data_IF_473558454885
#
_entry.id   IF_473558454885
#
_cell.length_a   1.000
_cell.length_b   1.000
_cell.length_c   1.000
_cell.angle_alpha   90.00
_cell.angle_beta   90.00
_cell.angle_gamma   90.00
#
_symmetry.space_group_name_H-M   'P 1'
#
loop_
_entity.id
_entity.type
_entity.pdbx_description
1 polymer ?
#
# COMPACT_ATOMS: atom_id res chain seq x y z
N UNK A 1 -18.93 -1.86 6.89
CA UNK A 1 -17.26 -0.92 7.21
C UNK A 1 -16.53 -1.55 6.32
N UNK A 2 -15.10 -1.46 6.10
CA UNK A 2 -13.90 -1.89 5.15
C UNK A 2 -13.50 -2.37 6.38
N UNK A 3 -12.41 -3.47 5.98
CA UNK A 3 -11.23 -3.11 6.83
C UNK A 3 -10.29 -2.11 6.61
N UNK A 4 -9.50 -2.14 8.38
CA UNK A 4 -9.21 -0.49 9.03
C UNK A 4 -7.83 -1.28 9.57
N UNK A 5 -6.69 -0.80 10.08
CA UNK A 5 -5.85 -0.65 11.02
C UNK A 5 -6.49 -1.28 12.30
N UNK A 6 -7.30 -1.16 12.71
CA UNK A 6 -8.07 -2.56 13.99
C UNK A 6 -8.69 -3.48 13.72
N UNK A 7 -8.87 -3.86 12.49
CA UNK A 7 -9.07 -4.98 11.99
C UNK A 7 -9.03 -6.29 12.51
N UNK A 8 -9.31 -7.30 12.91
CA UNK A 8 -8.92 -8.69 13.43
C UNK A 8 -9.17 -9.68 12.78
N UNK A 9 -8.59 -10.03 11.58
CA UNK A 9 -8.52 -10.93 10.81
C UNK A 9 -8.19 -12.25 11.39
N UNK A 10 -8.72 -12.78 10.82
CA UNK A 10 -8.76 -14.69 10.92
C UNK A 10 -7.94 -15.18 9.80
N UNK A 11 -7.05 -15.93 10.90
CA UNK A 11 -5.63 -16.62 9.89
C UNK A 11 -6.49 -17.94 10.15
N UNK A 12 -5.95 -18.87 8.79
CA UNK A 12 -6.28 -20.10 8.47
C UNK A 12 -5.22 -20.54 8.26
N UNK A 13 -3.99 -20.26 8.29
CA UNK A 13 -2.61 -20.42 8.36
C UNK A 13 -1.78 -20.13 9.41
N UNK A 14 -0.77 -20.64 9.53
CA UNK A 14 0.22 -20.54 10.90
C UNK A 14 1.44 -19.82 10.67
N UNK A 15 2.13 -20.00 9.17
CA UNK A 15 3.22 -19.88 8.61
C UNK A 15 3.12 -19.48 7.32
N UNK A 16 4.08 -18.24 6.92
CA UNK A 16 4.57 -17.57 5.67
C UNK A 16 5.86 -18.46 5.53
N UNK A 17 6.09 -19.18 3.54
CA UNK A 17 7.29 -19.57 3.53
C UNK A 17 7.46 -19.15 2.07
N UNK A 18 8.16 -19.06 1.34
CA UNK A 18 8.23 -19.22 0.05
C UNK A 18 7.32 -20.10 -0.49
N UNK A 19 7.02 -21.30 0.01
CA UNK A 19 6.23 -22.35 -0.43
C UNK A 19 4.98 -22.76 -0.07
N UNK A 20 4.40 -21.46 1.21
CA UNK A 20 3.53 -21.93 1.81
C UNK A 20 2.91 -20.18 1.73
N UNK A 21 1.62 -19.85 1.07
CA UNK A 21 1.35 -18.90 1.32
C UNK A 21 0.29 -18.77 2.79
N UNK A 22 0.22 -17.84 3.44
CA UNK A 22 -0.66 -17.70 4.26
C UNK A 22 -2.12 -17.20 3.84
N UNK A 23 -3.14 -17.50 4.19
CA UNK A 23 -4.49 -16.98 3.91
C UNK A 23 -5.29 -16.55 5.53
N UNK A 24 -5.90 -15.16 4.96
CA UNK A 24 -6.47 -14.78 6.21
C UNK A 24 -8.32 -14.09 5.66
N UNK A 25 -8.40 -14.34 6.53
CA UNK A 25 -10.22 -13.66 6.24
C UNK A 25 -10.64 -12.96 7.28
N UNK A 26 -11.69 -12.22 6.80
CA UNK A 26 -12.56 -11.50 7.78
C UNK A 26 -13.97 -10.78 7.21
N UNK A 27 -14.85 -11.33 7.74
CA UNK A 27 -16.01 -11.01 7.76
C UNK A 27 -16.74 -9.00 8.23
N UNK A 28 -17.36 -8.63 7.59
CA UNK A 28 -17.66 -7.23 7.70
C UNK A 28 -18.86 -7.52 8.76
N UNK A 29 -19.39 -8.34 8.35
CA UNK A 29 -20.99 -8.54 9.34
C UNK A 29 -22.36 -7.75 8.93
N UNK A 30 -21.65 -7.41 7.35
CA UNK A 30 -23.07 -6.81 7.06
C UNK A 30 -22.82 -7.20 5.20
N UNK A 31 -22.57 -8.61 5.08
CA UNK A 31 -22.59 -9.14 3.92
C UNK A 31 -21.62 -9.58 2.88
N UNK A 32 -20.34 -8.37 3.45
CA UNK A 32 -19.24 -8.60 2.52
C UNK A 32 -18.20 -9.58 3.48
N UNK A 33 -17.44 -10.68 2.72
CA UNK A 33 -16.43 -11.34 2.96
C UNK A 33 -15.22 -10.97 2.99
N UNK A 34 -14.16 -11.13 3.18
CA UNK A 34 -12.34 -10.73 2.29
C UNK A 34 -11.64 -11.99 2.75
N UNK A 35 -11.26 -12.39 1.65
CA UNK A 35 -10.15 -13.48 2.26
C UNK A 35 -8.90 -12.42 1.05
N UNK A 36 -7.69 -12.70 2.39
CA UNK A 36 -6.81 -12.18 1.84
C UNK A 36 -5.50 -13.34 1.66
N UNK A 37 -4.59 -13.70 0.62
CA UNK A 37 -3.55 -14.84 0.61
C UNK A 37 -2.27 -13.62 0.38
N UNK A 38 -1.70 -13.88 1.39
CA UNK A 38 -0.39 -13.60 1.39
C UNK A 38 0.93 -14.73 1.03
N UNK A 39 1.49 -14.51 -0.18
CA UNK A 39 2.55 -14.73 -0.54
C UNK A 39 4.06 -14.26 -0.11
N UNK A 40 5.09 -14.59 -0.38
CA UNK A 40 6.25 -14.43 -0.62
C UNK A 40 7.29 -15.19 -1.41
N UNK A 41 8.40 -14.47 -2.51
CA UNK A 41 9.22 -15.12 -2.79
C UNK A 41 10.51 -15.41 -2.43
N UNK A 42 11.61 -15.89 -3.12
CA UNK A 42 12.85 -15.73 -3.03
C UNK A 42 13.69 -14.45 -2.70
N UNK A 43 12.68 -13.52 -3.67
CA UNK A 43 13.83 -12.28 -3.50
C UNK A 43 12.87 -11.37 -3.05
N UNK A 44 12.18 -11.90 -1.76
CA UNK A 44 11.54 -10.67 -0.18
C UNK A 44 10.46 -10.26 -1.06
N UNK A 45 9.90 -10.29 -2.20
CA UNK A 45 8.81 -9.67 -2.52
C UNK A 45 7.36 -10.63 -2.12
N UNK A 46 6.77 -9.60 -1.52
CA UNK A 46 5.23 -10.39 -1.19
C UNK A 46 4.18 -9.76 -1.55
N UNK A 47 3.61 -10.82 -2.49
CA UNK A 47 2.14 -10.73 -3.37
C UNK A 47 1.04 -10.82 -1.93
N UNK A 48 0.44 -9.77 -2.65
CA UNK A 48 -1.30 -9.51 -1.83
C UNK A 48 -1.85 -9.64 -2.51
N UNK A 49 -3.16 -11.08 -2.60
CA UNK A 49 -4.51 -11.56 -3.62
C UNK A 49 -5.47 -11.26 -2.57
N UNK A 50 -6.12 -9.89 -2.89
CA UNK A 50 -7.88 -10.17 -2.06
C UNK A 50 -8.98 -10.42 -3.17
N UNK A 51 -9.43 -11.25 -2.69
CA UNK A 51 -10.82 -12.03 -3.08
C UNK A 51 -11.88 -11.40 -2.16
N UNK A 52 -13.08 -10.57 -2.81
CA UNK A 52 -13.98 -9.72 -2.07
C UNK A 52 -15.84 -10.52 -2.63
N UNK A 53 -16.00 -11.07 -1.34
CA UNK A 53 -17.62 -11.64 -2.10
C UNK A 53 -18.53 -10.72 -1.42
N UNK A 54 -19.70 -10.78 -1.93
CA UNK A 54 -20.68 -10.17 -1.32
C UNK A 54 -22.04 -10.69 -1.44
N UNK A 55 -23.01 -10.86 -0.25
CA UNK A 55 -24.38 -11.16 -0.68
C UNK A 55 -25.29 -10.55 -0.54
N UNK A 56 -24.95 -8.47 -0.66
CA UNK A 56 -25.62 -7.89 -0.66
C UNK A 56 -26.12 -8.11 -2.09
N UNK A 57 -27.73 -7.75 -2.53
CA UNK A 57 -28.33 -7.44 -3.42
C UNK A 57 -28.23 -6.08 -4.30
N UNK A 58 -27.65 -5.60 -3.97
CA UNK A 58 -26.56 -4.28 -4.71
C UNK A 58 -24.81 -4.47 -4.92
N UNK A 59 -24.94 -3.91 -5.99
CA UNK A 59 -23.42 -3.72 -6.22
C UNK A 59 -22.72 -2.81 -5.12
N UNK A 60 -21.77 -2.64 -4.94
CA UNK A 60 -20.82 -1.65 -4.38
C UNK A 60 -19.48 -0.95 -4.75
N UNK A 61 -18.78 0.35 -5.06
CA UNK A 61 -17.91 0.65 -5.27
C UNK A 61 -16.67 0.54 -4.54
N UNK A 62 -15.85 -0.27 -4.52
CA UNK A 62 -14.45 -0.25 -3.65
C UNK A 62 -13.05 0.15 -4.53
N UNK A 63 -12.42 0.95 -3.53
CA UNK A 63 -11.25 0.94 -4.13
C UNK A 63 -9.39 0.29 -3.90
N UNK A 64 -9.05 0.16 -4.08
CA UNK A 64 -7.66 -0.57 -3.58
C UNK A 64 -7.26 0.41 -3.49
N UNK A 65 -6.23 0.07 -1.98
CA UNK A 65 -5.53 0.97 -1.15
C UNK A 65 -4.52 0.50 -0.41
N UNK A 66 -3.47 1.06 -0.53
CA UNK A 66 -2.38 0.12 0.54
C UNK A 66 -1.03 1.85 0.69
N UNK A 67 -0.59 1.29 1.81
CA UNK A 67 0.46 2.12 2.40
C UNK A 67 1.22 1.54 3.13
N UNK A 68 2.77 2.52 3.10
CA UNK A 68 3.54 2.70 4.22
C UNK A 68 3.94 3.81 4.66
N UNK A 69 4.07 3.30 6.07
CA UNK A 69 3.94 4.68 6.60
C UNK A 69 5.45 4.26 8.06
N UNK A 70 6.28 5.47 8.20
CA UNK A 70 7.08 5.89 8.86
C UNK A 70 6.87 6.90 10.02
N UNK A 71 7.27 6.25 11.57
CA UNK A 71 7.11 7.41 12.06
C UNK A 71 7.97 7.74 12.98
N UNK A 72 8.60 8.73 13.52
CA UNK A 72 10.13 9.72 13.52
C UNK A 72 10.81 10.21 12.38
N UNK A 73 11.37 10.75 12.58
CA UNK A 73 12.59 11.42 11.46
C UNK A 73 14.36 10.50 12.11
N UNK A 74 14.83 10.08 10.76
CA UNK A 74 15.71 9.18 11.21
C UNK A 74 16.82 10.40 11.67
N UNK A 75 17.99 10.33 12.31
CA UNK A 75 19.00 10.59 12.57
C UNK A 75 19.59 10.49 11.03
N UNK A 76 19.54 11.30 9.82
CA UNK A 76 19.90 11.09 8.66
C UNK A 76 21.65 11.52 8.66
N UNK A 77 22.48 10.92 8.46
CA UNK A 77 23.87 11.06 8.84
C UNK A 77 24.84 12.12 7.53
N UNK A 78 23.83 12.84 6.92
CA UNK A 78 24.32 13.83 6.20
C UNK A 78 25.18 13.06 4.57
N UNK A 79 25.52 11.62 4.47
CA UNK A 79 26.26 11.24 3.43
C UNK A 79 24.92 11.64 1.87
N UNK A 80 25.56 12.41 1.08
CA UNK A 80 24.89 12.91 0.08
C UNK A 80 25.12 11.55 -0.81
N UNK A 81 25.34 10.76 -0.34
CA UNK A 81 25.62 9.39 -1.56
C UNK A 81 24.55 8.60 -1.46
N UNK A 82 23.69 8.43 -0.44
CA UNK A 82 22.19 7.67 -0.33
C UNK A 82 21.35 8.43 -0.01
N UNK A 83 20.43 8.36 -0.85
CA UNK A 83 19.15 8.76 -0.54
C UNK A 83 18.54 8.07 0.72
N UNK A 84 17.78 9.24 1.90
CA UNK A 84 16.82 8.88 3.07
C UNK A 84 15.74 9.65 2.76
N UNK A 85 14.47 8.88 2.75
CA UNK A 85 13.09 9.51 2.48
C UNK A 85 12.04 8.91 2.22
N UNK A 86 11.53 9.70 1.28
CA UNK A 86 10.02 8.94 0.22
C UNK A 86 10.79 9.22 -1.39
N UNK A 87 9.99 7.79 -2.00
CA UNK A 87 10.62 7.77 -3.10
C UNK A 87 9.99 7.10 -3.74
N UNK A 88 9.77 7.00 -5.18
CA UNK A 88 8.83 5.74 -6.26
C UNK A 88 9.16 6.27 -7.40
N UNK A 89 8.28 5.36 -8.24
CA UNK A 89 8.61 5.38 -10.00
C UNK A 89 6.84 5.80 -10.11
N UNK A 90 6.86 6.86 -10.94
CA UNK A 90 5.74 7.48 -11.71
C UNK A 90 5.60 7.79 -12.79
N UNK A 91 4.68 7.45 -13.66
CA UNK A 91 4.96 7.25 -15.17
C UNK A 91 6.29 6.95 -15.95
N UNK A 92 7.36 6.15 -15.16
CA UNK A 92 8.10 5.44 -16.28
C UNK A 92 9.58 6.58 -14.71
N UNK A 93 9.17 7.82 -14.45
CA UNK A 93 10.33 8.45 -13.28
C UNK A 93 10.27 8.36 -12.22
N UNK A 94 11.70 8.17 -12.29
CA UNK A 94 12.03 8.27 -10.18
C UNK A 94 11.82 9.55 -9.50
N UNK A 95 11.25 9.63 -8.52
CA UNK A 95 10.68 10.71 -7.78
C UNK A 95 11.35 10.35 -6.59
N UNK A 96 12.04 11.20 -6.07
CA UNK A 96 12.64 11.37 -4.64
C UNK A 96 12.48 12.65 -3.64
N UNK A 97 11.86 12.51 -2.02
CA UNK A 97 11.57 13.50 -1.37
C UNK A 97 11.80 13.17 0.01
N UNK A 98 13.45 14.33 0.17
CA UNK A 98 14.13 14.14 1.66
C UNK A 98 13.44 13.90 2.96
N UNK A 99 12.77 13.96 3.88
CA UNK A 99 12.15 14.24 5.11
C UNK A 99 12.23 15.44 5.26
N UNK A 100 12.86 16.28 5.23
CA UNK A 100 13.00 17.64 5.35
C UNK A 100 12.32 18.56 4.25
N UNK A 101 12.23 18.14 2.99
CA UNK A 101 11.79 18.51 1.81
C UNK A 101 9.96 18.49 2.33
N UNK A 102 9.57 17.25 3.04
CA UNK A 102 8.27 16.87 3.04
C UNK A 102 7.79 17.71 4.34
N UNK A 103 8.70 18.28 5.22
CA UNK A 103 8.02 18.68 6.26
C UNK A 103 8.05 20.38 6.34
N UNK A 104 8.73 21.03 5.13
CA UNK A 104 8.56 22.25 4.60
C UNK A 104 6.91 22.71 4.40
N UNK A 105 6.34 23.51 5.55
CA UNK A 105 4.95 23.89 5.34
C UNK A 105 4.90 24.50 4.15
N UNK A 106 5.59 25.04 3.10
CA UNK A 106 4.96 25.42 1.85
C UNK A 106 5.03 24.12 1.02
N UNK A 107 5.19 22.59 1.32
CA UNK A 107 5.01 22.17 0.47
C UNK A 107 4.01 20.62 0.75
N UNK A 108 2.74 20.63 -0.13
CA UNK A 108 1.78 20.03 0.59
C UNK A 108 1.85 18.89 0.47
N UNK A 109 2.89 18.01 0.38
CA UNK A 109 3.03 16.95 0.08
C UNK A 109 3.05 16.80 -1.70
N UNK A 110 3.32 15.23 -2.46
CA UNK A 110 3.40 15.10 -3.62
C UNK A 110 2.14 14.04 -3.96
N UNK A 111 1.57 14.99 -4.87
CA UNK A 111 0.59 13.85 -5.30
C UNK A 111 0.39 13.84 -6.90
N UNK A 112 0.10 12.49 -7.59
CA UNK A 112 0.06 12.32 -8.78
C UNK A 112 -0.78 11.34 -9.23
N UNK A 113 -1.76 12.14 -10.16
CA UNK A 113 -2.51 11.16 -10.66
C UNK A 113 -1.27 10.58 -11.89
N UNK A 114 -1.27 9.20 -11.74
CA UNK A 114 -0.61 8.30 -13.16
C UNK A 114 -1.17 8.26 -14.37
N UNK A 115 -0.75 8.57 -15.39
CA UNK A 115 -1.20 8.66 -16.73
C UNK A 115 -0.59 7.20 -17.38
N UNK A 116 0.35 6.67 -17.07
CA UNK A 116 0.88 5.70 -17.07
C UNK A 116 0.06 4.27 -15.75
N UNK A 117 0.14 3.17 -16.70
CA UNK A 117 0.09 1.76 -16.12
C UNK A 117 1.27 1.25 -15.22
N UNK A 118 1.27 1.27 -13.72
CA UNK A 118 2.26 0.73 -13.09
C UNK A 118 2.68 1.42 -11.71
N UNK A 119 4.21 1.38 -11.86
CA UNK A 119 5.27 2.50 -10.79
C UNK A 119 4.87 2.01 -9.64
N UNK A 120 5.34 2.98 -8.31
CA UNK A 120 5.82 1.94 -6.83
C UNK A 120 5.83 3.26 -6.20
N UNK A 121 5.80 2.94 -4.94
CA UNK A 121 5.92 4.02 -3.76
C UNK A 121 5.99 3.62 -2.72
N UNK A 122 7.28 4.08 -1.88
CA UNK A 122 8.44 3.93 -0.82
C UNK A 122 8.78 4.61 0.23
N UNK A 123 9.36 4.13 1.13
CA UNK A 123 10.10 4.93 2.01
C UNK A 123 11.72 3.73 2.41
N UNK A 124 12.63 4.91 2.29
CA UNK A 124 13.85 4.38 2.47
C UNK A 124 14.69 5.35 3.73
N UNK A 125 15.62 4.01 4.02
CA UNK A 125 16.13 4.60 5.26
C UNK A 125 17.64 4.24 4.97
N UNK A 126 18.81 4.17 5.62
CA UNK A 126 19.96 3.74 5.93
C UNK A 126 19.63 2.12 6.12
N UNK A 127 19.65 1.39 4.50
CA UNK A 127 19.70 0.03 5.11
C UNK A 127 18.29 -0.76 4.56
N UNK A 128 17.45 -0.07 4.92
CA UNK A 128 16.11 -0.38 4.63
C UNK A 128 15.26 0.59 3.61
N UNK A 129 14.69 -0.27 2.74
CA UNK A 129 13.69 -0.17 1.66
C UNK A 129 11.96 -0.92 2.00
N UNK A 130 10.97 0.14 1.94
CA UNK A 130 9.63 -0.65 2.19
C UNK A 130 8.99 0.36 1.31
N UNK A 131 8.77 -0.44 -0.17
CA UNK A 131 8.15 0.04 -0.73
C UNK A 131 6.90 -1.04 -1.44
N UNK A 132 5.28 0.09 -1.67
CA UNK A 132 4.43 -1.10 -2.15
C UNK A 132 3.73 -0.41 -3.61
N UNK A 133 3.42 -1.65 -4.72
CA UNK A 133 3.31 -1.67 -5.58
C UNK A 133 1.57 -1.82 -6.38
N UNK A 134 1.04 -1.08 -6.68
CA UNK A 134 -0.33 -1.72 -7.53
C UNK A 134 -0.19 -2.82 -8.41
N UNK A 135 -1.26 -3.10 -8.92
CA UNK A 135 -1.21 -4.15 -9.98
C UNK A 135 -0.59 -3.09 -11.21
N UNK A 136 0.33 -3.95 -12.00
CA UNK A 136 1.14 -3.33 -12.56
C UNK A 136 0.59 -2.94 -13.87
N UNK A 137 -0.55 -3.62 -14.28
CA UNK A 137 -1.90 -3.10 -15.69
C UNK A 137 -2.57 -1.92 -14.91
N UNK A 138 -2.35 -1.50 -13.74
CA UNK A 138 -3.31 -0.38 -13.44
C UNK A 138 -2.94 1.00 -13.28
N UNK A 139 -3.52 2.07 -13.28
CA UNK A 139 -3.19 3.04 -13.34
C UNK A 139 -3.78 3.90 -11.90
N UNK A 140 -3.18 4.59 -10.83
CA UNK A 140 -3.62 4.96 -9.45
C UNK A 140 -2.87 5.88 -9.02
N UNK A 141 -3.85 6.72 -8.34
CA UNK A 141 -3.11 8.31 -7.55
C UNK A 141 -1.44 7.70 -6.65
N UNK A 142 -1.05 8.34 -6.87
CA UNK A 142 -0.10 8.24 -5.73
C UNK A 142 0.05 9.21 -4.78
N UNK A 143 0.51 9.46 -3.55
CA UNK A 143 0.87 10.35 -2.30
C UNK A 143 1.39 9.97 -1.49
N UNK A 144 2.56 11.19 -1.32
CA UNK A 144 3.72 11.12 -0.75
C UNK A 144 3.35 11.93 0.34
N UNK A 145 3.42 12.68 1.46
CA UNK A 145 3.27 13.52 2.41
C UNK A 145 3.91 12.87 3.81
N UNK A 146 3.99 14.22 4.56
CA UNK A 146 4.49 14.48 6.22
C UNK A 146 3.12 14.41 7.33
N UNK A 147 2.56 13.93 7.72
CA UNK A 147 1.34 13.63 8.66
C UNK A 147 1.44 14.78 9.95
N UNK A 148 0.70 15.76 9.80
CA UNK A 148 0.36 16.84 11.32
C UNK A 148 0.43 15.45 12.51
N UNK A 149 0.86 15.60 13.44
CA UNK A 149 0.75 15.47 15.07
C UNK A 149 2.14 15.59 15.75
N UNK A 150 2.13 14.87 17.48
CA UNK A 150 2.68 15.19 18.40
C UNK A 150 3.70 14.34 17.74
N UNK A 151 3.85 13.93 17.01
CA UNK A 151 5.55 12.72 16.23
C UNK A 151 5.11 13.10 15.20
N UNK A 152 6.46 12.94 14.26
CA UNK A 152 6.62 13.15 13.03
C UNK A 152 6.04 11.80 12.02
N UNK A 153 5.49 12.02 11.17
CA UNK A 153 5.39 10.94 10.43
C UNK A 153 5.19 11.03 8.87
N UNK A 154 5.26 10.29 8.03
CA UNK A 154 5.64 10.07 6.97
C UNK A 154 5.11 9.22 6.15
N UNK A 155 4.11 9.30 5.19
CA UNK A 155 3.29 8.10 4.59
C UNK A 155 3.73 8.15 2.84
N UNK A 156 3.96 7.05 2.69
CA UNK A 156 3.68 7.13 0.84
C UNK A 156 2.30 5.93 0.66
N UNK A 157 1.42 6.23 -0.28
CA UNK A 157 0.07 5.60 -0.39
C UNK A 157 -0.37 5.84 -1.86
N UNK A 158 -1.05 4.55 -2.28
CA UNK A 158 -1.66 4.99 -3.43
C UNK A 158 -3.22 4.71 -3.50
N UNK A 159 -3.89 5.10 -3.96
CA UNK A 159 -5.36 5.29 -4.32
C UNK A 159 -5.69 3.97 -5.67
N UNK A 160 -6.07 3.07 -5.83
CA UNK A 160 -6.58 2.36 -7.12
C UNK A 160 -8.06 3.08 -7.19
N UNK A 161 -8.20 3.01 -8.92
CA UNK A 161 -9.68 3.43 -9.26
C UNK A 161 -10.94 2.31 -8.45
N UNK A 162 -12.00 2.67 -8.95
CA UNK A 162 -12.89 2.14 -8.49
C UNK A 162 -13.36 0.85 -9.19
N UNK A 163 -13.43 -0.58 -8.02
CA UNK A 163 -13.46 -1.85 -8.86
C UNK A 163 -15.07 -2.17 -8.36
N UNK A 164 -16.17 -2.52 -9.19
CA UNK A 164 -17.56 -2.47 -8.73
C UNK A 164 -17.68 -4.08 -8.78
N UNK A 165 -17.86 -4.52 -7.06
CA UNK A 165 -18.27 -5.61 -6.75
C UNK A 165 -19.61 -5.84 -6.82
N UNK A 166 -20.22 -6.95 -7.68
CA UNK A 166 -21.87 -7.12 -8.35
C UNK A 166 -22.40 -8.00 -6.97
N UNK A 167 -23.64 -7.22 -7.26
CA UNK A 167 -24.84 -7.85 -6.14
C UNK A 167 -24.77 -9.68 -6.19
N UNK A 168 -24.47 -10.19 -5.28
CA UNK A 168 -24.45 -11.17 -5.00
C UNK A 168 -23.15 -12.09 -5.27
N UNK A 169 -21.96 -11.37 -6.02
CA UNK A 169 -20.80 -11.76 -6.88
C UNK A 169 -19.32 -11.65 -5.92
N UNK A 170 -18.49 -11.59 -7.20
CA UNK A 170 -17.14 -11.44 -6.09
C UNK A 170 -16.14 -10.85 -7.11
N UNK A 171 -15.23 -10.26 -6.84
CA UNK A 171 -13.87 -9.53 -7.51
C UNK A 171 -12.63 -9.78 -7.03
N UNK A 172 -11.54 -9.73 -7.82
CA UNK A 172 -10.28 -10.23 -7.36
C UNK A 172 -9.63 -8.84 -7.46
N UNK A 173 -8.79 -8.69 -6.43
CA UNK A 173 -7.40 -7.96 -6.56
C UNK A 173 -6.21 -7.86 -6.25
N UNK A 174 -5.14 -7.68 -6.71
CA UNK A 174 -3.64 -7.98 -6.53
C UNK A 174 -2.58 -6.79 -6.41
N UNK A 175 -1.96 -6.80 -5.35
CA UNK A 175 -0.83 -5.83 -5.09
C UNK A 175 0.42 -6.28 -4.24
N UNK A 176 1.46 -5.66 -4.80
CA UNK A 176 2.62 -6.20 -3.60
C UNK A 176 3.44 -5.40 -3.01
N UNK A 177 4.01 -5.92 -1.92
CA UNK A 177 4.91 -5.41 -0.78
C UNK A 177 6.34 -5.67 -0.98
N UNK A 178 7.18 -4.97 -0.95
CA UNK A 178 8.55 -4.89 -0.94
C UNK A 178 9.57 -4.68 0.45
N UNK A 179 10.02 -5.60 1.40
CA UNK A 179 10.42 -4.89 2.41
C UNK A 179 11.75 -6.07 2.91
#
# INVERSE_FOLDING_TARGET
>A
PMPSAKTIWKALDSELTPQKPVSLSWDNGKGITFLRTISINDDYLIKIDDTITSSLNRPISLNPYALVRRTGTPSTQGMWILHEGLLGVFDTTLKEWTYSELQDDNKVGFNHDSEEQGGWAGITDKYWLAAIMPQQSETVKFSMRALPGNEDRYQADFLGKAIILPAGGEVNWSGYLFA
#
